data_IF_836591599913
#
_entry.id   IF_836591599913
#
_cell.length_a   1.000
_cell.length_b   1.000
_cell.length_c   1.000
_cell.angle_alpha   90.00
_cell.angle_beta   90.00
_cell.angle_gamma   90.00
#
_symmetry.space_group_name_H-M   'P 1'
#
loop_
_entity.id
_entity.type
_entity.pdbx_description
1 polymer ?
#
# COMPACT_ATOMS: atom_id res chain seq x y z
N UNK A 1 -25.92 29.20 25.52
CA UNK A 1 -26.00 27.82 25.34
C UNK A 1 -25.79 27.18 24.17
N UNK A 2 -25.19 26.01 23.57
CA UNK A 2 -25.12 25.56 22.35
C UNK A 2 -23.26 26.07 21.63
N UNK A 3 -22.39 25.14 21.94
CA UNK A 3 -21.20 25.03 20.92
C UNK A 3 -20.54 23.94 21.28
N UNK A 4 -21.19 22.76 21.71
CA UNK A 4 -20.33 21.48 21.85
C UNK A 4 -20.49 20.94 20.60
N UNK A 5 -21.77 20.70 20.35
CA UNK A 5 -22.12 19.64 18.90
C UNK A 5 -20.87 19.68 17.54
N UNK A 6 -20.64 21.24 16.95
CA UNK A 6 -19.91 21.54 16.73
C UNK A 6 -17.84 21.28 16.49
N UNK A 7 -17.54 21.33 18.06
CA UNK A 7 -16.08 20.54 17.99
C UNK A 7 -15.95 19.21 18.38
N UNK A 8 -16.83 18.92 18.97
CA UNK A 8 -17.01 17.51 18.88
C UNK A 8 -16.93 16.25 17.72
N UNK A 9 -18.16 17.14 16.62
CA UNK A 9 -17.80 16.87 15.37
C UNK A 9 -16.23 16.49 14.20
N UNK A 10 -15.26 17.54 14.78
CA UNK A 10 -14.67 18.05 13.67
C UNK A 10 -13.01 17.27 14.69
N UNK A 11 -13.23 16.95 15.76
CA UNK A 11 -12.23 16.19 16.60
C UNK A 11 -12.43 14.82 16.47
N UNK A 12 -13.86 14.32 15.71
CA UNK A 12 -14.18 12.69 15.64
C UNK A 12 -13.82 12.48 14.65
N UNK A 13 -14.12 13.12 13.45
CA UNK A 13 -13.55 12.06 11.81
C UNK A 13 -11.98 12.38 11.89
N UNK A 14 -10.84 12.67 12.09
CA UNK A 14 -9.67 12.47 12.49
C UNK A 14 -9.79 11.08 12.78
N UNK A 15 -10.14 10.18 13.91
CA UNK A 15 -9.99 9.52 14.80
C UNK A 15 -10.82 8.22 13.95
N UNK A 16 -11.90 8.42 13.19
CA UNK A 16 -13.07 8.02 12.55
C UNK A 16 -12.33 7.47 10.90
N UNK A 17 -11.63 7.76 10.72
CA UNK A 17 -10.51 7.82 9.22
C UNK A 17 -9.38 7.00 9.67
N UNK A 18 -8.81 7.17 10.96
CA UNK A 18 -7.76 6.38 11.56
C UNK A 18 -8.41 4.97 11.18
N UNK A 19 -9.24 4.76 12.24
CA UNK A 19 -9.63 3.70 12.37
C UNK A 19 -10.26 2.75 11.36
N UNK A 20 -10.68 3.03 10.05
CA UNK A 20 -10.95 2.82 8.56
C UNK A 20 -10.06 2.55 7.84
N UNK A 21 -8.87 3.23 8.01
CA UNK A 21 -7.60 3.31 7.75
C UNK A 21 -6.66 1.32 8.00
N UNK A 22 -7.10 1.51 9.46
CA UNK A 22 -6.49 0.32 10.35
C UNK A 22 -7.59 -1.10 9.86
N UNK A 23 -8.51 -0.73 10.06
CA UNK A 23 -9.35 -1.96 9.74
C UNK A 23 -9.52 -2.40 7.86
N UNK A 24 -9.03 -1.67 7.09
CA UNK A 24 -9.06 -1.55 5.63
C UNK A 24 -7.73 -2.60 6.07
N UNK A 25 -6.39 -2.25 6.64
CA UNK A 25 -5.35 -2.97 6.77
C UNK A 25 -5.20 -4.16 7.10
N UNK A 26 -6.18 -4.48 8.09
CA UNK A 26 -5.88 -5.41 8.62
C UNK A 26 -7.10 -6.36 7.64
N UNK A 27 -8.13 -6.22 6.94
CA UNK A 27 -8.78 -6.90 6.13
C UNK A 27 -7.87 -7.04 4.93
N UNK A 28 -6.99 -6.30 4.33
CA UNK A 28 -5.89 -6.37 3.51
C UNK A 28 -5.11 -7.63 4.09
N UNK A 29 -4.90 -7.30 5.57
CA UNK A 29 -3.80 -8.81 6.01
C UNK A 29 -4.35 -10.07 6.04
N UNK A 30 -5.55 -10.35 6.22
CA UNK A 30 -6.42 -11.68 6.55
C UNK A 30 -6.80 -12.16 4.81
N UNK A 31 -6.31 -11.34 4.05
CA UNK A 31 -6.51 -12.29 2.54
C UNK A 31 -5.59 -13.03 2.07
N UNK A 32 -4.24 -12.41 2.02
CA UNK A 32 -3.22 -13.15 1.55
C UNK A 32 -1.93 -12.90 2.08
N UNK A 33 -1.27 -14.00 2.74
CA UNK A 33 0.27 -13.83 3.59
C UNK A 33 0.78 -12.67 3.01
N UNK A 34 1.00 -12.69 1.66
CA UNK A 34 1.98 -11.66 0.84
C UNK A 34 1.39 -10.33 1.01
N UNK A 35 0.14 -10.00 1.32
CA UNK A 35 -0.31 -8.41 1.37
C UNK A 35 -0.52 -8.50 3.10
N UNK A 36 -0.36 -9.78 3.69
CA UNK A 36 -0.19 -9.31 5.18
C UNK A 36 1.05 -8.63 5.37
N UNK A 37 2.46 -9.66 4.39
CA UNK A 37 3.99 -9.06 4.79
C UNK A 37 4.04 -7.53 3.81
N UNK A 38 3.36 -7.01 2.94
CA UNK A 38 3.61 -6.23 2.85
C UNK A 38 2.40 -4.80 3.77
N UNK A 39 1.39 -5.08 5.02
CA UNK A 39 1.02 -4.68 5.88
C UNK A 39 2.01 -4.06 6.66
N UNK A 40 2.71 -5.05 7.07
CA UNK A 40 3.45 -5.24 8.26
C UNK A 40 4.72 -5.08 8.00
N UNK A 41 5.33 -4.99 6.98
CA UNK A 41 6.42 -4.45 6.44
C UNK A 41 7.50 -5.21 6.97
N UNK A 42 8.89 -4.86 6.92
CA UNK A 42 10.27 -5.52 6.78
C UNK A 42 10.43 -5.63 8.49
N UNK A 43 9.47 -5.03 9.41
CA UNK A 43 10.30 -5.04 11.01
C UNK A 43 11.13 -4.07 11.61
N UNK A 44 12.08 -3.71 10.08
CA UNK A 44 13.40 -2.91 10.18
C UNK A 44 13.21 -1.19 9.37
N UNK A 45 14.22 -0.86 9.73
CA UNK A 45 14.28 0.66 8.76
C UNK A 45 14.69 0.30 7.53
N UNK A 46 14.51 -0.50 6.87
CA UNK A 46 14.88 -0.60 5.50
C UNK A 46 13.26 -1.41 5.03
N UNK A 47 12.85 -0.35 3.96
CA UNK A 47 11.58 0.02 3.74
C UNK A 47 11.40 -1.59 2.71
N UNK A 48 12.73 -1.88 1.92
CA UNK A 48 12.51 -2.71 0.70
C UNK A 48 12.85 -4.06 1.64
N UNK A 49 11.82 -4.90 1.18
CA UNK A 49 11.80 -6.56 1.57
C UNK A 49 10.73 -7.25 0.49
N UNK A 50 11.20 -8.41 0.84
CA UNK A 50 10.75 -9.65 -0.13
C UNK A 50 8.95 -9.84 0.64
N UNK A 51 8.33 -10.00 -0.15
CA UNK A 51 6.65 -10.63 0.30
C UNK A 51 6.43 -12.13 -0.38
N UNK A 52 7.32 -12.74 -0.54
CA UNK A 52 7.60 -14.21 -1.63
C UNK A 52 7.50 -14.04 -2.89
N UNK A 53 7.37 -14.75 -3.66
CA UNK A 53 7.07 -15.14 -4.79
C UNK A 53 5.59 -15.64 -5.44
N UNK A 54 5.04 -14.99 -6.61
CA UNK A 54 4.09 -15.33 -7.47
C UNK A 54 4.37 -15.54 -9.07
N UNK A 55 2.89 -15.57 -9.57
CA UNK A 55 2.87 -15.15 -11.11
C UNK A 55 2.60 -13.82 -11.26
N UNK A 56 2.93 -13.58 -12.44
CA UNK A 56 1.95 -12.45 -12.80
C UNK A 56 0.78 -11.93 -12.73
N UNK A 57 -0.33 -13.22 -13.19
CA UNK A 57 -1.64 -13.30 -13.04
C UNK A 57 -2.08 -12.75 -11.10
N UNK A 58 -1.29 -13.71 -10.35
CA UNK A 58 -1.36 -13.40 -9.05
C UNK A 58 -1.23 -12.27 -8.83
N UNK A 59 0.16 -11.51 -8.86
CA UNK A 59 0.47 -9.90 -8.99
C UNK A 59 -0.42 -8.84 -8.80
N UNK A 60 -1.03 -9.30 -10.10
CA UNK A 60 -2.31 -8.35 -10.63
C UNK A 60 -3.38 -8.37 -9.72
N UNK A 61 -3.64 -9.59 -9.46
CA UNK A 61 -4.61 -9.76 -8.53
C UNK A 61 -4.63 -9.52 -6.78
N UNK A 62 -3.24 -9.50 -6.70
CA UNK A 62 -2.63 -8.80 -5.54
C UNK A 62 -2.94 -7.30 -5.63
N UNK A 63 -2.55 -6.72 -6.60
CA UNK A 63 -2.09 -5.70 -7.06
C UNK A 63 -3.45 -4.67 -6.99
N UNK A 64 -4.45 -5.36 -7.52
CA UNK A 64 -5.60 -5.16 -7.50
C UNK A 64 -6.33 -4.77 -6.16
N UNK A 65 -6.19 -6.13 -5.35
CA UNK A 65 -6.42 -5.92 -3.56
C UNK A 65 -6.06 -5.16 -3.10
N UNK A 66 -4.50 -4.75 -3.31
CA UNK A 66 -3.83 -3.65 -2.47
C UNK A 66 -4.48 -2.85 -2.41
N UNK A 67 -4.83 -2.18 -4.17
CA UNK A 67 -4.77 -0.15 -4.09
C UNK A 67 -5.98 -0.16 -3.58
N UNK A 68 -7.13 -1.44 -4.08
CA UNK A 68 -9.08 -1.49 -3.88
C UNK A 68 -9.21 -0.73 -4.88
N UNK A 69 -10.94 -0.44 -4.19
CA UNK A 69 -11.98 0.37 -5.23
C UNK A 69 -11.55 1.41 -5.46
N UNK A 70 -11.53 1.98 -6.34
CA UNK A 70 -11.90 3.58 -6.55
C UNK A 70 -10.08 3.86 -6.94
N UNK A 71 -9.54 2.98 -7.04
CA UNK A 71 -7.89 3.42 -7.57
C UNK A 71 -7.54 4.10 -8.97
N UNK A 72 -6.64 4.58 -9.31
CA UNK A 72 -6.52 5.42 -10.12
C UNK A 72 -4.81 4.93 -10.90
N UNK A 73 -4.63 5.53 -11.90
CA UNK A 73 -3.40 5.42 -12.64
C UNK A 73 -2.77 6.52 -11.61
N UNK A 74 -1.21 5.82 -11.54
CA UNK A 74 -0.51 6.62 -10.86
C UNK A 74 -0.22 7.61 -12.21
N UNK A 75 0.35 8.82 -11.49
CA UNK A 75 0.92 10.29 -12.83
C UNK A 75 1.78 9.47 -13.38
N UNK A 76 2.60 8.95 -13.41
CA UNK A 76 3.48 7.95 -14.49
C UNK A 76 2.66 6.90 -15.42
N UNK A 77 1.79 6.57 -15.18
CA UNK A 77 0.98 5.43 -16.01
C UNK A 77 1.08 4.18 -15.45
N UNK A 78 2.16 3.87 -14.91
CA UNK A 78 3.49 2.75 -14.76
C UNK A 78 2.90 2.12 -13.55
N UNK A 79 1.50 2.33 -12.92
CA UNK A 79 0.89 1.23 -11.73
C UNK A 79 -0.22 2.26 -10.97
N UNK A 80 -0.94 1.61 -10.18
CA UNK A 80 -2.01 1.95 -9.50
C UNK A 80 -2.02 2.51 -8.03
N UNK A 81 -2.68 3.81 -7.98
CA UNK A 81 -3.15 4.36 -6.58
C UNK A 81 -3.97 4.39 -6.12
N UNK A 82 -4.19 3.77 -4.53
CA UNK A 82 -5.08 4.05 -4.02
C UNK A 82 -6.44 5.15 -3.86
N UNK A 83 -7.54 5.22 -4.00
CA UNK A 83 -8.19 6.24 -3.64
C UNK A 83 -8.02 7.43 -2.44
N UNK A 84 -7.20 6.57 -1.37
CA UNK A 84 -6.98 7.58 -0.73
C UNK A 84 -5.53 7.86 -0.29
N UNK A 85 -4.52 7.35 -1.42
CA UNK A 85 -3.36 7.79 -1.82
C UNK A 85 -1.83 7.24 -1.21
N UNK A 86 -2.60 6.47 0.38
CA UNK A 86 -1.59 5.98 1.01
C UNK A 86 -0.57 4.13 0.26
N UNK A 87 -1.26 3.86 -0.38
CA UNK A 87 -0.76 2.28 -1.12
C UNK A 87 -0.86 2.56 -2.60
N UNK A 88 0.24 1.82 -3.20
CA UNK A 88 0.58 2.06 -5.00
C UNK A 88 1.01 0.40 -5.19
N UNK A 89 0.76 -0.44 -6.12
CA UNK A 89 0.67 -1.39 -6.99
C UNK A 89 1.60 -0.72 -8.22
N UNK A 90 2.73 -0.95 -8.38
CA UNK A 90 3.92 -1.20 -9.22
C UNK A 90 3.66 -2.82 -10.12
N UNK A 91 3.16 -2.98 -11.41
CA UNK A 91 3.16 -4.09 -11.83
C UNK A 91 4.33 -4.32 -12.18
N UNK A 92 4.77 -5.98 -12.55
CA UNK A 92 5.90 -6.52 -13.03
C UNK A 92 6.72 -6.28 -13.59
N UNK A 93 8.46 -5.76 -12.99
CA UNK A 93 8.74 -4.76 -14.33
C UNK A 93 10.33 -5.91 -14.08
N UNK A 94 11.18 -5.43 -15.08
CA UNK A 94 12.01 -6.27 -15.13
C UNK A 94 13.23 -5.45 -14.17
N UNK A 95 14.14 -6.74 -13.30
CA UNK A 95 14.83 -5.82 -12.70
C UNK A 95 16.12 -6.44 -12.42
N UNK A 96 17.35 -5.59 -12.76
CA UNK A 96 18.60 -6.34 -12.58
C UNK A 96 19.17 -5.62 -10.99
N UNK A 97 18.92 -6.74 -10.34
CA UNK A 97 19.30 -6.67 -9.17
C UNK A 97 19.75 -8.01 -8.53
N UNK A 98 20.67 -8.06 -7.21
CA UNK A 98 20.71 -9.27 -6.80
C UNK A 98 19.42 -9.71 -5.74
N UNK A 99 18.37 -8.54 -5.28
CA UNK A 99 17.12 -8.64 -4.53
C UNK A 99 16.01 -9.07 -5.53
N UNK A 100 16.27 -9.35 -6.78
CA UNK A 100 15.19 -10.32 -8.13
C UNK A 100 15.96 -11.21 -8.25
N UNK A 101 15.93 -12.60 -7.49
CA UNK A 101 16.23 -13.43 -7.67
C UNK A 101 15.79 -14.45 -9.31
N UNK A 102 14.49 -13.28 -9.83
CA UNK A 102 13.87 -14.08 -10.98
C UNK A 102 14.53 -13.08 -11.86
N UNK A 103 14.90 -12.07 -11.96
CA UNK A 103 14.92 -10.95 -12.38
C UNK A 103 13.75 -10.07 -12.78
N UNK A 104 12.28 -10.61 -12.69
CA UNK A 104 10.98 -9.87 -12.65
C UNK A 104 10.37 -9.26 -10.97
N UNK A 105 10.13 -8.21 -10.66
CA UNK A 105 9.13 -8.21 -9.71
C UNK A 105 8.31 -7.07 -9.75
N UNK A 106 7.37 -6.68 -8.94
CA UNK A 106 5.96 -6.32 -8.78
C UNK A 106 6.41 -5.39 -7.36
N UNK A 107 5.70 -4.62 -6.85
CA UNK A 107 6.13 -3.63 -5.99
C UNK A 107 4.46 -3.00 -5.24
N UNK A 108 4.53 -3.91 -4.03
CA UNK A 108 3.54 -3.04 -2.66
C UNK A 108 3.93 -2.32 -2.29
N UNK A 109 3.77 -0.57 -2.36
CA UNK A 109 4.52 0.19 -1.68
C UNK A 109 3.00 0.92 -0.51
N UNK A 110 3.80 1.75 0.43
CA UNK A 110 2.97 2.14 1.58
C UNK A 110 3.48 3.65 1.87
N UNK A 111 2.58 4.44 2.04
CA UNK A 111 3.00 5.89 1.95
C UNK A 111 2.23 6.37 3.34
N UNK A 112 3.00 7.34 3.75
CA UNK A 112 2.46 8.90 4.70
C UNK A 112 2.50 9.71 3.90
N UNK A 113 0.98 10.47 4.37
CA UNK A 113 0.72 11.87 3.64
C UNK A 113 1.09 12.96 4.69
N UNK A 114 1.87 13.12 4.75
CA UNK A 114 2.27 15.09 5.21
C UNK A 114 1.13 15.48 5.28
N UNK A 115 0.18 15.97 6.52
CA UNK A 115 -1.37 16.32 6.41
C UNK A 115 -1.14 18.10 6.07
N UNK A 116 0.12 18.86 6.21
CA UNK A 116 0.40 20.12 5.93
C UNK A 116 0.44 20.17 4.55
N UNK A 117 1.58 19.38 4.25
CA UNK A 117 1.93 19.45 2.92
C UNK A 117 1.33 18.80 1.29
N UNK A 118 0.60 18.01 1.95
CA UNK A 118 0.28 16.48 0.75
C UNK A 118 1.21 15.88 0.07
N UNK A 119 2.67 15.96 0.66
CA UNK A 119 3.61 15.33 0.24
C UNK A 119 3.39 13.80 0.82
N UNK A 120 3.74 13.01 -0.36
CA UNK A 120 3.55 11.83 -0.01
C UNK A 120 5.04 10.47 0.39
N UNK A 121 5.17 10.38 1.53
CA UNK A 121 6.55 9.81 1.95
C UNK A 121 6.28 8.29 1.91
N UNK A 122 7.37 7.63 1.10
CA UNK A 122 7.66 5.87 1.20
C UNK A 122 7.86 5.78 2.32
N UNK A 123 6.86 4.82 3.09
CA UNK A 123 7.21 4.12 4.42
C UNK A 123 7.58 2.46 4.14
N UNK A 124 7.24 2.09 3.33
CA UNK A 124 7.08 0.14 2.69
C UNK A 124 7.35 0.11 1.37
N UNK A 125 7.87 -0.71 0.79
CA UNK A 125 8.21 -1.21 -0.42
C UNK A 125 8.20 -3.18 -0.18
N UNK A 126 7.32 -3.59 -0.21
CA UNK A 126 7.00 -4.96 -0.59
C UNK A 126 7.59 -5.46 -1.79
N UNK A 127 8.20 -6.23 -2.11
CA UNK A 127 8.66 -6.75 -3.29
C UNK A 127 8.08 -8.20 -3.83
N UNK A 128 7.57 -8.37 -4.70
CA UNK A 128 7.08 -9.71 -5.01
C UNK A 128 7.73 -10.39 -5.91
N UNK A 129 8.56 -11.28 -6.01
CA UNK A 129 9.73 -12.06 -7.02
C UNK A 129 8.31 -13.04 -8.16
N UNK A 130 8.33 -12.42 -9.28
CA UNK A 130 7.74 -13.33 -10.40
C UNK A 130 8.29 -14.27 -11.01
N UNK A 131 7.82 -15.49 -11.74
CA UNK A 131 8.32 -16.80 -11.60
C UNK A 131 8.00 -17.46 -13.29
N UNK A 132 7.67 -16.67 -13.78
CA UNK A 132 6.48 -17.10 -14.88
C UNK A 132 6.51 -16.05 -16.50
#
# INVERSE_FOLDING_TARGET
MFSEEGSENAALYPKLKEQLILENLKNLASQDPRLATAVNGSGTNNPNFSIGQGTSTESDQLGKTWVGDGAKKTGDGLGLISADGTRVYRPPMSKDSPFAPTGVQANFERYNINPTTGQRIKVSNGHLNIKD
#
